data_IF_945693090338
#
_entry.id   IF_945693090338
#
_cell.length_a   1.000
_cell.length_b   1.000
_cell.length_c   1.000
_cell.angle_alpha   90.00
_cell.angle_beta   90.00
_cell.angle_gamma   90.00
#
_symmetry.space_group_name_H-M   'P 1'
#
loop_
_entity.id
_entity.type
_entity.pdbx_description
1 polymer ?
#
# COMPACT_ATOMS: atom_id res chain seq x y z
N UNK A 1 -29.45 24.72 -8.71
CA UNK A 1 -29.63 24.63 -9.99
C UNK A 1 -29.34 23.13 -10.70
N UNK A 2 -28.40 22.59 -10.49
CA UNK A 2 -28.26 21.22 -11.39
C UNK A 2 -29.20 20.04 -10.73
N UNK A 3 -29.06 20.33 -9.30
CA UNK A 3 -29.58 19.29 -9.00
C UNK A 3 -30.90 19.30 -8.27
N UNK A 4 -31.60 20.67 -8.77
CA UNK A 4 -33.01 20.85 -9.22
C UNK A 4 -33.56 20.57 -10.17
N UNK A 5 -33.17 20.91 -11.65
CA UNK A 5 -33.18 20.92 -12.50
C UNK A 5 -32.97 19.87 -13.79
N UNK A 6 -32.16 18.81 -13.37
CA UNK A 6 -31.54 17.99 -13.75
C UNK A 6 -31.03 16.49 -12.66
N UNK A 7 -31.42 16.20 -11.72
CA UNK A 7 -31.68 15.26 -10.56
C UNK A 7 -30.72 13.97 -10.97
N UNK A 8 -30.91 13.61 -12.56
CA UNK A 8 -30.96 12.01 -12.99
C UNK A 8 -29.32 12.46 -13.68
N UNK A 9 -28.65 13.69 -14.20
CA UNK A 9 -27.44 13.83 -15.09
C UNK A 9 -26.03 13.22 -14.25
N UNK A 10 -25.67 12.80 -14.84
CA UNK A 10 -23.66 12.75 -14.64
C UNK A 10 -22.72 13.94 -14.23
N UNK A 11 -22.58 14.57 -13.79
CA UNK A 11 -21.94 15.96 -12.96
C UNK A 11 -20.43 15.51 -13.54
N UNK A 12 -19.88 16.25 -14.08
CA UNK A 12 -18.43 15.85 -15.12
C UNK A 12 -17.40 17.06 -14.14
N UNK A 13 -17.08 17.58 -13.37
CA UNK A 13 -16.21 18.22 -12.38
C UNK A 13 -14.78 17.95 -13.07
N UNK A 14 -13.95 19.08 -13.59
CA UNK A 14 -12.56 18.53 -13.78
C UNK A 14 -11.54 19.55 -13.37
N UNK A 15 -10.37 19.24 -12.96
CA UNK A 15 -9.30 20.60 -12.87
C UNK A 15 -8.28 20.88 -13.87
N UNK A 16 -8.56 22.13 -14.22
CA UNK A 16 -7.66 22.75 -14.77
C UNK A 16 -6.55 22.30 -14.61
N UNK A 17 -5.87 21.49 -15.41
CA UNK A 17 -4.39 20.85 -15.44
C UNK A 17 -3.61 21.30 -16.56
N UNK A 18 -2.36 21.57 -15.90
CA UNK A 18 -1.30 21.54 -17.89
C UNK A 18 -0.46 20.45 -17.30
N UNK A 19 -0.67 19.76 -18.59
CA UNK A 19 0.36 19.21 -18.73
C UNK A 19 1.46 19.64 -19.15
N UNK A 20 2.89 19.78 -19.00
CA UNK A 20 3.91 20.18 -19.92
C UNK A 20 4.93 19.04 -20.11
N UNK A 21 5.11 18.86 -21.10
CA UNK A 21 6.06 17.48 -21.59
C UNK A 21 7.82 17.72 -20.97
N UNK A 22 7.68 18.95 -20.59
CA UNK A 22 8.62 18.96 -19.76
C UNK A 22 8.91 19.09 -18.54
N UNK A 23 8.03 18.65 -17.43
CA UNK A 23 7.38 17.90 -16.16
C UNK A 23 6.87 16.79 -15.86
N UNK A 24 7.36 15.66 -16.84
CA UNK A 24 6.36 14.78 -16.89
C UNK A 24 6.02 14.06 -15.72
N UNK A 25 7.01 15.00 -14.59
CA UNK A 25 6.28 13.97 -13.01
C UNK A 25 5.32 15.56 -12.38
N UNK A 26 4.80 16.08 -13.04
CA UNK A 26 3.41 17.03 -11.97
C UNK A 26 2.28 16.02 -12.64
N UNK A 27 1.84 15.98 -11.55
CA UNK A 27 0.68 15.12 -11.42
C UNK A 27 -0.44 15.65 -10.18
N UNK A 28 -2.01 14.87 -10.31
CA UNK A 28 -2.45 15.61 -9.80
C UNK A 28 -2.23 14.84 -8.03
N UNK A 29 -2.46 16.33 -6.93
CA UNK A 29 -2.01 16.46 -5.38
C UNK A 29 -3.28 15.92 -4.44
N UNK A 30 -2.85 15.41 -3.46
CA UNK A 30 -3.63 15.18 -2.55
C UNK A 30 -4.58 16.50 -2.39
N UNK A 31 -3.97 17.42 -2.22
CA UNK A 31 -5.08 18.37 -1.77
C UNK A 31 -5.91 19.34 -3.17
N UNK A 32 -5.84 18.95 -4.53
CA UNK A 32 -6.44 19.17 -5.55
C UNK A 32 -7.43 18.20 -5.63
N UNK A 33 -7.49 16.26 -4.57
CA UNK A 33 -8.28 16.03 -4.92
C UNK A 33 -9.32 15.94 -3.98
N UNK A 34 -8.76 16.57 -2.65
CA UNK A 34 -9.85 16.58 -1.34
C UNK A 34 -10.39 18.11 -1.65
N UNK A 35 -9.91 18.82 -2.49
CA UNK A 35 -10.73 20.05 -2.55
C UNK A 35 -12.12 19.54 -3.62
N UNK A 36 -11.78 18.83 -4.42
CA UNK A 36 -12.59 18.53 -5.41
C UNK A 36 -14.09 17.56 -4.45
N UNK A 37 -13.30 16.11 -3.72
CA UNK A 37 -13.99 15.73 -2.93
C UNK A 37 -15.42 16.60 -2.24
N UNK A 38 -14.52 17.66 -1.58
CA UNK A 38 -15.18 18.76 -0.48
C UNK A 38 -16.67 19.37 -1.23
N UNK A 39 -16.30 19.28 -2.62
CA UNK A 39 -17.12 20.01 -3.43
C UNK A 39 -18.26 19.40 -3.79
N UNK A 40 -17.94 18.02 -4.20
CA UNK A 40 -18.82 16.77 -4.59
C UNK A 40 -19.78 15.80 -3.94
N UNK A 41 -18.95 15.63 -2.53
CA UNK A 41 -19.44 14.57 -1.50
C UNK A 41 -20.55 14.61 -1.17
N UNK A 42 -21.24 15.54 -1.12
CA UNK A 42 -23.01 15.84 -0.90
C UNK A 42 -23.64 15.58 -2.09
N UNK A 43 -23.51 15.70 -3.47
CA UNK A 43 -24.40 15.80 -4.60
C UNK A 43 -24.82 14.39 -4.93
N UNK A 44 -26.28 14.46 -4.89
CA UNK A 44 -27.08 13.49 -5.05
C UNK A 44 -26.57 12.55 -6.31
N UNK A 45 -26.36 13.03 -7.34
CA UNK A 45 -26.16 12.65 -8.80
C UNK A 45 -24.89 11.72 -8.92
N UNK A 46 -24.75 11.24 -9.82
CA UNK A 46 -23.39 10.01 -10.43
C UNK A 46 -22.12 11.23 -10.73
N UNK A 47 -21.24 11.41 -10.29
CA UNK A 47 -20.00 11.65 -10.31
C UNK A 47 -18.94 11.19 -11.42
N UNK A 48 -18.19 11.87 -12.61
CA UNK A 48 -16.81 11.01 -13.39
C UNK A 48 -16.19 12.29 -13.50
N UNK A 49 -15.11 11.72 -12.76
CA UNK A 49 -13.91 12.90 -12.86
C UNK A 49 -13.34 12.81 -14.50
N UNK A 50 -13.51 13.99 -15.05
CA UNK A 50 -12.01 13.91 -16.10
C UNK A 50 -10.67 13.68 -15.97
N UNK A 51 -10.07 12.97 -15.98
CA UNK A 51 -8.47 12.61 -15.98
C UNK A 51 -7.81 12.68 -17.02
N UNK A 52 -6.24 13.17 -16.91
CA UNK A 52 -5.66 13.28 -18.13
C UNK A 52 -5.08 12.32 -17.88
N UNK A 53 -4.77 11.10 -19.22
CA UNK A 53 -4.61 10.03 -19.10
C UNK A 53 -3.05 9.72 -18.59
N UNK A 54 -2.13 10.96 -19.59
CA UNK A 54 -0.43 10.58 -19.28
C UNK A 54 -0.23 10.93 -17.65
N UNK A 55 -1.41 12.06 -16.95
CA UNK A 55 -1.15 12.02 -15.41
C UNK A 55 -1.64 10.62 -14.23
N UNK A 56 -2.56 9.75 -15.06
CA UNK A 56 -3.42 8.82 -14.52
C UNK A 56 -2.97 7.94 -13.16
N UNK A 57 -1.33 7.80 -13.87
CA UNK A 57 -0.72 6.37 -12.99
C UNK A 57 0.02 7.32 -12.02
N UNK A 58 1.12 8.35 -12.51
CA UNK A 58 1.30 9.17 -11.37
C UNK A 58 -0.02 9.93 -10.34
N UNK A 59 -0.49 10.18 -10.35
CA UNK A 59 -1.42 11.02 -9.23
C UNK A 59 -2.73 9.60 -8.60
N UNK A 60 -2.40 8.52 -9.23
CA UNK A 60 -3.15 6.99 -8.93
C UNK A 60 -3.31 6.99 -7.45
N UNK A 61 -2.63 7.37 -6.84
CA UNK A 61 -2.95 6.82 -5.07
C UNK A 61 -4.33 8.04 -5.43
N UNK A 62 -3.89 9.48 -5.34
CA UNK A 62 -4.99 10.20 -4.66
C UNK A 62 -6.54 10.00 -5.78
N UNK A 63 -6.33 9.77 -6.74
CA UNK A 63 -7.59 9.01 -7.98
C UNK A 63 -8.29 7.66 -6.97
N UNK A 64 -7.40 6.89 -6.56
CA UNK A 64 -8.03 6.09 -5.89
C UNK A 64 -8.77 6.22 -5.08
N UNK A 65 -8.31 6.69 -4.12
CA UNK A 65 -9.11 7.04 -3.02
C UNK A 65 -10.07 8.12 -3.15
N UNK A 66 -10.40 8.84 -4.12
CA UNK A 66 -10.77 9.86 -4.39
C UNK A 66 -12.46 8.62 -5.00
N UNK A 67 -12.30 7.43 -6.03
CA UNK A 67 -13.20 6.67 -6.30
C UNK A 67 -13.71 5.77 -5.38
N UNK A 68 -12.87 5.72 -4.25
CA UNK A 68 -13.37 4.73 -2.86
C UNK A 68 -14.13 5.30 -2.01
N UNK A 69 -14.68 6.62 -2.10
CA UNK A 69 -15.37 7.50 -0.83
C UNK A 69 -16.70 7.25 -1.51
N UNK A 70 -17.10 6.76 -2.84
CA UNK A 70 -18.23 6.42 -2.95
C UNK A 70 -18.56 5.85 -4.40
N UNK A 71 -19.91 5.20 -4.09
CA UNK A 71 -19.87 3.94 -5.67
C UNK A 71 -20.41 4.81 -6.80
N UNK A 72 -21.22 6.14 -6.80
CA UNK A 72 -21.43 6.90 -7.68
C UNK A 72 -20.33 7.42 -8.30
N UNK A 73 -18.88 7.78 -7.93
CA UNK A 73 -18.06 8.29 -8.82
C UNK A 73 -17.55 7.38 -9.81
N UNK A 74 -16.61 7.71 -10.66
CA UNK A 74 -16.19 7.28 -11.76
C UNK A 74 -14.91 8.02 -12.87
N UNK A 75 -14.45 7.25 -13.65
CA UNK A 75 -13.78 8.02 -14.00
C UNK A 75 -13.38 8.44 -15.38
N UNK A 76 -13.18 9.86 -16.45
CA UNK A 76 -13.23 9.73 -17.78
C UNK A 76 -11.66 9.66 -17.98
N UNK A 77 -10.98 9.11 -18.74
CA UNK A 77 -9.69 9.23 -19.13
C UNK A 77 -9.78 9.97 -20.54
N UNK A 78 -8.99 11.44 -20.63
CA UNK A 78 -8.98 11.80 -22.14
C UNK A 78 -7.79 11.84 -21.81
N UNK A 79 -7.54 12.22 -23.31
CA UNK A 79 -6.00 12.31 -24.14
C UNK A 79 -6.36 13.82 -24.59
N UNK A 80 -5.03 14.53 -24.66
CA UNK A 80 -4.58 15.70 -25.47
C UNK A 80 -4.02 15.34 -26.90
N UNK A 81 -4.28 16.39 -27.47
CA UNK A 81 -3.37 15.89 -29.13
C UNK A 81 -1.90 16.08 -29.01
N UNK A 82 -1.52 16.39 -28.03
CA UNK A 82 0.24 16.98 -27.63
C UNK A 82 0.29 15.19 -27.95
N UNK A 83 0.09 14.56 -26.64
CA UNK A 83 0.89 13.38 -26.75
C UNK A 83 0.18 12.13 -26.43
N UNK A 84 0.37 10.78 -26.95
CA UNK A 84 -0.22 9.48 -26.59
C UNK A 84 -0.49 8.87 -25.44
N UNK A 85 -1.24 8.65 -24.64
CA UNK A 85 -1.07 7.88 -23.47
C UNK A 85 -0.30 6.43 -24.11
N UNK A 86 0.35 5.51 -23.08
CA UNK A 86 1.22 4.37 -22.97
C UNK A 86 -0.60 3.48 -22.77
N UNK A 87 -0.68 2.17 -23.43
CA UNK A 87 -1.51 1.32 -23.25
C UNK A 87 -1.06 0.84 -21.95
N UNK A 88 0.21 0.67 -21.50
CA UNK A 88 0.51 0.21 -20.28
C UNK A 88 -0.74 1.19 -18.90
N UNK A 89 -0.12 2.52 -19.29
CA UNK A 89 -1.17 3.18 -18.48
C UNK A 89 -2.36 2.76 -18.20
N UNK A 90 -2.87 2.81 -19.54
CA UNK A 90 -4.27 2.57 -19.47
C UNK A 90 -4.24 1.45 -18.97
N UNK A 91 -3.92 0.11 -19.54
CA UNK A 91 -4.41 -0.94 -18.70
C UNK A 91 -4.17 -0.68 -17.01
N UNK A 92 -2.98 -0.24 -16.48
CA UNK A 92 -2.79 0.19 -14.78
C UNK A 92 -4.02 1.11 -14.24
N UNK A 93 -4.51 2.00 -15.23
CA UNK A 93 -5.78 2.52 -14.78
C UNK A 93 -7.17 1.12 -15.06
N UNK A 94 -7.17 0.18 -15.71
CA UNK A 94 -8.53 -0.44 -15.96
C UNK A 94 -8.00 -1.31 -14.90
N UNK A 95 -6.71 -1.76 -14.47
CA UNK A 95 -6.77 -3.32 -13.62
C UNK A 95 -6.91 -3.06 -11.90
N UNK A 96 -6.83 -1.35 -12.12
CA UNK A 96 -7.13 -1.22 -10.29
C UNK A 96 -8.32 -0.12 -10.35
N UNK A 97 -9.06 -0.37 -10.99
CA UNK A 97 -10.78 0.42 -11.05
C UNK A 97 -11.83 -0.81 -11.41
N UNK A 98 -13.21 -0.47 -10.94
CA UNK A 98 -14.25 -1.38 -11.85
C UNK A 98 -14.19 -1.00 -13.29
N UNK A 99 -14.00 -1.88 -14.33
CA UNK A 99 -14.17 -1.44 -15.95
C UNK A 99 -15.24 -0.81 -16.13
N UNK A 100 -16.56 -0.97 -15.77
CA UNK A 100 -17.48 -0.29 -15.86
C UNK A 100 -17.61 0.94 -14.97
N UNK A 101 -16.77 1.62 -14.65
CA UNK A 101 -16.86 3.09 -14.00
C UNK A 101 -15.43 3.75 -14.46
N UNK A 102 -15.32 3.02 -15.87
CA UNK A 102 -14.23 4.38 -16.33
C UNK A 102 -14.63 4.46 -18.00
N UNK A 103 -14.85 5.53 -18.47
CA UNK A 103 -15.12 6.01 -19.36
C UNK A 103 -13.77 6.28 -20.17
N UNK A 104 -13.48 6.43 -21.54
CA UNK A 104 -12.30 6.13 -22.56
C UNK A 104 -12.28 6.81 -23.48
N UNK A 105 -11.62 8.39 -23.14
CA UNK A 105 -11.90 9.59 -24.28
C UNK A 105 -10.29 9.85 -25.03
N UNK A 106 -10.13 8.39 -25.80
CA UNK A 106 -8.71 8.13 -26.49
C UNK A 106 -8.91 7.42 -27.97
N UNK A 107 -7.98 8.34 -28.85
CA UNK A 107 -7.65 8.65 -30.12
C UNK A 107 -6.99 7.51 -30.87
N UNK A 108 -7.68 6.57 -31.99
CA UNK A 108 -6.59 6.09 -32.68
C UNK A 108 -5.38 6.38 -33.04
N UNK A 109 -4.46 5.51 -33.02
CA UNK A 109 -4.39 3.31 -32.92
C UNK A 109 -4.21 3.30 -31.44
N UNK A 110 -4.22 4.17 -30.87
CA UNK A 110 -4.07 3.58 -29.34
C UNK A 110 -5.40 3.15 -28.59
N UNK A 111 -6.75 3.60 -29.15
CA UNK A 111 -7.61 2.49 -28.54
C UNK A 111 -7.74 1.77 -29.03
N UNK A 112 -7.55 1.11 -30.42
CA UNK A 112 -7.20 -0.33 -30.60
C UNK A 112 -6.66 -0.72 -30.38
N UNK A 113 -4.98 -0.63 -30.29
CA UNK A 113 -4.33 -1.46 -29.12
C UNK A 113 -4.74 -1.41 -27.79
N UNK A 114 -5.12 -0.76 -26.83
CA UNK A 114 -5.24 -0.76 -25.61
C UNK A 114 -6.62 -2.08 -25.64
N UNK A 115 -7.83 -1.97 -26.36
CA UNK A 115 -8.60 -2.97 -26.25
C UNK A 115 -8.17 -4.57 -26.73
N UNK A 116 -7.21 -4.40 -27.77
CA UNK A 116 -6.56 -5.78 -28.36
C UNK A 116 -5.54 -6.47 -26.43
N UNK A 117 -4.95 -5.41 -26.03
CA UNK A 117 -4.30 -6.14 -24.78
C UNK A 117 -4.99 -6.12 -23.90
N UNK A 118 -6.52 -5.44 -23.38
CA UNK A 118 -7.02 -5.62 -22.76
C UNK A 118 -7.89 -7.06 -22.69
N UNK A 119 -7.98 -7.70 -24.11
CA UNK A 119 -8.54 -8.86 -24.44
C UNK A 119 -8.00 -10.23 -24.27
N UNK A 120 -6.63 -9.88 -24.01
CA UNK A 120 -5.29 -10.85 -23.73
C UNK A 120 -5.94 -11.29 -22.11
N UNK A 121 -6.56 -12.43 -22.17
CA UNK A 121 -6.22 -13.25 -20.81
C UNK A 121 -5.35 -13.36 -19.86
N UNK A 122 -4.09 -14.04 -20.33
CA UNK A 122 -2.53 -14.31 -19.63
C UNK A 122 -1.94 -13.13 -19.13
N UNK A 123 -2.01 -11.95 -19.61
CA UNK A 123 -1.18 -10.61 -19.20
C UNK A 123 -0.84 -10.50 -18.00
N UNK A 124 -0.17 -10.03 -17.69
CA UNK A 124 0.36 -9.92 -16.42
C UNK A 124 -0.73 -8.93 -15.92
N UNK A 125 -1.77 -8.67 -14.85
CA UNK A 125 -2.20 -7.50 -14.25
C UNK A 125 -1.09 -6.42 -13.68
N UNK A 126 -1.03 -4.84 -14.13
CA UNK A 126 -0.72 -3.55 -13.88
C UNK A 126 -0.91 -3.11 -12.26
N UNK A 127 -1.07 -4.28 -11.33
CA UNK A 127 -1.68 -3.76 -10.42
C UNK A 127 -0.92 -2.68 -9.50
N UNK A 128 -1.39 -2.11 -8.98
CA UNK A 128 -0.82 -0.74 -7.81
C UNK A 128 -0.54 -1.03 -6.46
N UNK A 129 0.77 -0.41 -6.14
CA UNK A 129 1.68 -1.39 -5.10
C UNK A 129 1.32 -0.94 -4.14
N UNK A 130 0.36 -0.29 -3.77
CA UNK A 130 -0.32 0.68 -2.69
C UNK A 130 -1.50 -0.18 -2.62
N UNK A 131 -2.28 -1.14 -3.53
CA UNK A 131 -3.18 -1.86 -3.12
C UNK A 131 -3.77 -2.87 -2.21
N UNK A 132 -5.31 -2.93 -2.25
CA UNK A 132 -5.75 -3.83 -1.08
C UNK A 132 -5.25 -5.34 -1.75
N UNK A 133 -4.57 -6.15 -0.33
CA UNK A 133 -4.14 -7.12 -0.74
C UNK A 133 -5.28 -8.23 -0.75
N UNK A 134 -6.78 -7.85 -0.55
CA UNK A 134 -7.82 -9.22 -1.17
C UNK A 134 -8.03 -9.08 -2.30
N UNK A 135 -7.75 -7.53 -3.17
CA UNK A 135 -7.84 -7.72 -4.44
C UNK A 135 -7.32 -8.01 -5.45
N UNK A 136 -5.99 -8.21 -4.40
CA UNK A 136 -4.74 -9.00 -5.51
C UNK A 136 -4.84 -10.26 -5.80
N UNK A 137 -4.72 -11.08 -4.19
CA UNK A 137 -4.56 -12.42 -3.83
C UNK A 137 -5.86 -12.62 -3.96
N UNK A 138 -7.02 -12.32 -3.96
CA UNK A 138 -8.42 -12.77 -4.12
C UNK A 138 -8.16 -14.35 -3.20
N UNK A 139 -8.04 -13.92 -2.26
CA UNK A 139 -8.30 -15.13 -1.06
C UNK A 139 -9.20 -15.89 -0.74
N UNK A 140 -9.27 -17.08 -0.25
CA UNK A 140 -10.64 -17.55 0.14
C UNK A 140 -12.07 -16.91 0.97
N UNK A 141 -13.10 -17.12 0.56
CA UNK A 141 -14.00 -15.90 0.95
C UNK A 141 -13.22 -14.60 1.77
N UNK A 142 -12.57 -13.89 0.35
CA UNK A 142 -12.50 -12.51 0.65
C UNK A 142 -11.81 -12.36 2.05
N UNK A 143 -11.43 -13.34 2.65
CA UNK A 143 -10.75 -13.08 3.99
C UNK A 143 -9.28 -12.87 4.27
N UNK A 144 -8.49 -11.74 4.91
CA UNK A 144 -7.43 -11.64 4.78
C UNK A 144 -6.04 -12.86 5.79
N UNK A 145 -6.86 -13.49 6.09
CA UNK A 145 -6.18 -15.09 7.12
C UNK A 145 -6.11 -15.80 6.10
N UNK A 146 -6.31 -15.83 5.08
CA UNK A 146 -6.04 -16.98 4.02
C UNK A 146 -4.70 -16.38 3.18
N UNK A 147 -4.45 -15.52 3.51
CA UNK A 147 -3.30 -14.38 2.63
C UNK A 147 -2.06 -14.97 3.59
N UNK A 148 -1.21 -16.34 2.92
CA UNK A 148 -0.13 -16.53 3.57
C UNK A 148 1.23 -15.45 3.75
N UNK A 149 2.22 -15.51 5.01
CA UNK A 149 3.16 -14.44 5.25
C UNK A 149 4.29 -15.57 5.06
N UNK A 150 5.66 -15.21 4.23
CA UNK A 150 6.81 -15.83 4.58
C UNK A 150 7.80 -15.07 4.36
N UNK A 151 8.65 -15.17 5.93
CA UNK A 151 9.79 -14.61 5.42
C UNK A 151 11.33 -15.32 4.88
N UNK A 152 11.60 -14.23 4.42
CA UNK A 152 12.74 -14.33 3.15
C UNK A 152 14.02 -14.36 4.48
N UNK A 153 15.06 -15.60 4.46
CA UNK A 153 16.39 -15.38 5.51
C UNK A 153 17.27 -15.46 4.65
N UNK A 154 17.29 -15.84 3.42
CA UNK A 154 18.56 -16.03 2.83
C UNK A 154 18.23 -15.70 0.79
N UNK A 155 19.15 -16.11 0.39
CA UNK A 155 18.82 -16.13 -1.62
C UNK A 155 18.04 -18.05 -1.25
N UNK A 156 18.62 -18.85 -0.72
CA UNK A 156 17.77 -20.19 -0.60
C UNK A 156 16.78 -20.29 -0.18
N UNK A 157 15.91 -19.72 0.70
CA UNK A 157 14.85 -19.54 1.35
C UNK A 157 13.92 -18.46 0.30
N UNK A 158 14.33 -18.17 -0.27
CA UNK A 158 13.34 -16.72 -1.06
C UNK A 158 13.30 -18.10 -2.32
N UNK A 159 14.16 -18.66 -2.97
CA UNK A 159 14.25 -19.30 -4.53
C UNK A 159 13.00 -20.69 -4.13
N UNK A 160 13.20 -21.54 -2.68
CA UNK A 160 12.46 -22.34 -2.15
C UNK A 160 11.14 -21.88 -2.26
N UNK A 161 10.77 -20.70 -2.12
CA UNK A 161 9.26 -20.11 -1.89
C UNK A 161 9.09 -19.80 -3.35
N UNK A 162 9.79 -19.29 -4.13
CA UNK A 162 9.66 -18.68 -5.39
C UNK A 162 9.47 -20.52 -6.58
N UNK A 163 9.57 -21.26 -5.74
CA UNK A 163 9.20 -22.85 -6.54
C UNK A 163 8.51 -23.45 -5.60
N UNK A 164 8.07 -23.66 -5.09
CA UNK A 164 7.08 -24.07 -3.96
C UNK A 164 5.48 -23.72 -4.71
N UNK A 165 4.53 -24.12 -4.51
CA UNK A 165 3.15 -23.93 -5.22
C UNK A 165 2.63 -22.51 -4.56
N UNK A 166 3.31 -21.83 -3.25
CA UNK A 166 2.80 -21.07 -2.37
C UNK A 166 2.76 -19.49 -3.06
N UNK A 167 1.52 -18.60 -2.68
CA UNK A 167 1.63 -17.65 -2.45
C UNK A 167 1.17 -16.86 -1.71
N UNK A 168 1.55 -16.01 -1.36
CA UNK A 168 1.10 -14.63 -0.34
C UNK A 168 2.23 -13.57 -0.55
N UNK A 169 2.43 -12.65 0.76
CA UNK A 169 3.12 -11.80 1.21
C UNK A 169 4.79 -12.48 1.55
N UNK A 170 5.68 -11.85 0.88
CA UNK A 170 7.22 -12.10 1.36
C UNK A 170 7.38 -11.04 2.20
N UNK A 171 8.42 -11.34 3.21
CA UNK A 171 8.43 -10.57 4.56
C UNK A 171 10.16 -10.53 4.37
N UNK A 172 10.39 -9.17 4.33
CA UNK A 172 12.43 -8.97 4.01
C UNK A 172 12.72 -8.42 4.75
N UNK A 173 13.53 -9.24 6.13
CA UNK A 173 13.92 -7.86 7.07
C UNK A 173 15.34 -7.10 6.10
N UNK A 174 15.11 -5.78 6.35
CA UNK A 174 16.19 -5.39 5.33
C UNK A 174 17.56 -4.46 6.30
N UNK A 175 18.28 -4.75 6.46
CA UNK A 175 19.52 -4.35 7.06
C UNK A 175 20.72 -4.08 5.97
N UNK A 176 21.53 -2.95 6.73
CA UNK A 176 22.82 -3.08 6.25
C UNK A 176 24.07 -3.77 5.55
N UNK A 177 24.48 -3.71 4.55
CA UNK A 177 25.70 -4.31 4.38
C UNK A 177 26.66 -4.21 4.86
N UNK A 178 27.48 -5.42 5.47
CA UNK A 178 28.66 -5.32 5.88
C UNK A 178 29.83 -5.00 5.14
N UNK A 179 30.10 -5.73 3.79
CA UNK A 179 31.04 -5.29 3.09
C UNK A 179 30.52 -3.38 2.62
N UNK A 180 29.51 -3.11 2.25
CA UNK A 180 29.05 -1.25 2.34
C UNK A 180 27.96 -0.93 2.91
N UNK A 181 28.30 -0.13 4.05
CA UNK A 181 27.47 0.62 4.94
C UNK A 181 26.27 1.18 3.65
N UNK A 182 25.31 1.19 4.30
CA UNK A 182 24.26 2.03 2.93
C UNK A 182 23.91 1.01 2.24
N UNK A 183 24.58 -0.03 1.91
CA UNK A 183 23.57 -1.09 0.59
C UNK A 183 22.63 -1.88 1.48
N UNK A 184 21.44 -1.97 0.85
CA UNK A 184 20.23 -2.62 1.47
C UNK A 184 20.08 -4.02 1.04
N UNK A 185 20.44 -5.14 2.56
CA UNK A 185 20.52 -6.65 1.95
C UNK A 185 19.36 -6.83 2.97
N UNK A 186 19.19 -8.11 2.89
CA UNK A 186 18.22 -9.09 3.55
C UNK A 186 18.62 -9.34 4.58
N UNK A 187 18.22 -8.72 5.87
CA UNK A 187 19.12 -8.99 7.24
C UNK A 187 19.39 -10.33 7.84
N UNK A 188 20.31 -10.40 8.41
CA UNK A 188 20.68 -11.89 8.73
C UNK A 188 21.46 -13.15 7.63
N UNK A 189 21.24 -12.74 6.04
CA UNK A 189 21.66 -13.77 5.20
C UNK A 189 23.33 -13.69 5.37
N UNK A 190 23.66 -14.88 5.77
CA UNK A 190 25.16 -15.50 4.82
C UNK A 190 24.89 -16.21 3.94
N UNK A 191 25.47 -16.41 2.71
CA UNK A 191 26.44 -14.98 2.61
C UNK A 191 25.46 -14.11 2.49
N UNK A 192 25.83 -12.45 2.50
CA UNK A 192 25.29 -11.44 1.86
C UNK A 192 24.78 -11.27 1.10
N UNK A 193 22.93 -11.35 1.29
CA UNK A 193 22.21 -11.54 -0.17
C UNK A 193 21.41 -9.73 0.21
N UNK A 194 22.04 -9.37 -1.21
CA UNK A 194 21.60 -7.64 -1.63
C UNK A 194 19.81 -8.08 -1.71
N UNK A 195 19.46 -6.72 -1.31
CA UNK A 195 17.43 -6.69 -1.26
C UNK A 195 17.43 -6.32 -3.06
N UNK A 196 18.37 -5.99 -3.60
CA UNK A 196 18.38 -5.60 -5.13
C UNK A 196 17.91 -6.85 -5.80
N UNK A 197 18.88 -7.65 -5.36
CA UNK A 197 18.83 -8.97 -5.95
C UNK A 197 17.73 -10.28 -5.41
N UNK A 198 17.36 -9.66 -4.59
CA UNK A 198 15.68 -10.31 -3.73
C UNK A 198 14.89 -9.76 -4.81
N UNK A 199 14.49 -8.68 -4.71
CA UNK A 199 13.45 -7.45 -5.63
C UNK A 199 13.71 -8.38 -7.33
N UNK A 200 14.99 -8.56 -7.52
CA UNK A 200 14.47 -9.06 -9.17
C UNK A 200 14.24 -10.42 -9.08
N UNK A 201 14.68 -11.50 -8.47
CA UNK A 201 14.05 -12.52 -8.33
C UNK A 201 12.97 -12.47 -8.45
N UNK A 202 12.29 -11.83 -6.77
CA UNK A 202 10.39 -11.84 -6.77
C UNK A 202 9.97 -11.31 -8.36
N UNK A 203 10.64 -10.15 -8.94
CA UNK A 203 10.17 -9.43 -9.79
C UNK A 203 9.83 -10.52 -11.04
N UNK A 204 10.96 -11.51 -10.70
CA UNK A 204 10.89 -12.21 -12.57
C UNK A 204 10.28 -13.66 -12.00
N UNK A 205 9.68 -13.94 -11.10
CA UNK A 205 8.20 -14.68 -10.93
C UNK A 205 7.25 -13.91 -11.56
N UNK A 206 6.72 -15.22 -12.08
CA UNK A 206 5.38 -15.30 -12.37
C UNK A 206 4.00 -15.65 -11.31
N UNK A 207 4.69 -15.88 -9.99
CA UNK A 207 3.65 -16.42 -9.06
C UNK A 207 3.08 -14.88 -8.91
N UNK A 208 1.70 -14.99 -7.98
CA UNK A 208 1.63 -13.59 -7.43
C UNK A 208 2.07 -13.32 -5.70
N UNK A 209 2.90 -12.85 -5.90
CA UNK A 209 3.44 -12.42 -4.39
C UNK A 209 3.57 -11.08 -4.41
N UNK A 210 2.97 -10.21 -3.27
CA UNK A 210 3.92 -9.03 -2.53
C UNK A 210 5.06 -9.32 -1.64
N UNK A 211 5.81 -7.80 -1.49
CA UNK A 211 6.40 -7.46 -0.90
C UNK A 211 6.06 -6.87 0.69
N UNK A 212 6.65 -7.29 1.19
CA UNK A 212 6.68 -6.58 2.85
C UNK A 212 7.82 -6.51 3.30
N UNK A 213 8.32 -4.72 3.21
CA UNK A 213 10.32 -4.82 3.88
C UNK A 213 10.18 -4.08 4.86
N UNK A 214 10.45 -4.87 6.04
CA UNK A 214 10.87 -4.80 7.03
C UNK A 214 11.72 -3.99 7.54
N UNK A 215 12.16 -2.53 7.78
CA UNK A 215 13.40 -1.84 7.67
C UNK A 215 14.03 -1.25 8.82
N UNK A 216 15.16 -2.18 9.17
CA UNK A 216 15.29 -1.90 10.86
C UNK A 216 16.57 -0.81 10.91
N UNK A 217 16.69 -0.47 9.88
CA UNK A 217 17.71 1.05 10.70
C UNK A 217 17.22 2.25 9.27
N UNK A 218 17.00 3.39 10.35
CA UNK A 218 16.32 4.37 9.18
C UNK A 218 17.55 4.42 7.86
N UNK A 219 19.14 4.32 7.86
CA UNK A 219 19.83 4.76 7.08
C UNK A 219 19.69 3.72 5.41
N UNK A 220 18.83 2.94 5.99
CA UNK A 220 18.39 1.95 4.55
C UNK A 220 16.76 2.28 3.99
N UNK A 221 15.95 2.98 4.36
CA UNK A 221 14.63 3.46 4.07
C UNK A 221 15.27 4.16 3.04
N UNK A 222 15.45 5.26 2.83
CA UNK A 222 15.73 5.93 1.56
C UNK A 222 16.45 5.39 0.20
N UNK A 223 17.70 4.70 0.78
CA UNK A 223 17.71 3.44 -0.38
C UNK A 223 16.95 2.28 -0.85
N UNK A 224 16.40 2.10 0.08
CA UNK A 224 15.53 0.56 -0.41
C UNK A 224 13.98 1.25 -1.19
N UNK A 225 13.64 2.28 -0.82
CA UNK A 225 12.43 3.02 -1.65
C UNK A 225 13.16 3.62 -3.28
N UNK A 226 14.52 3.76 -3.32
CA UNK A 226 15.09 4.23 -4.18
C UNK A 226 15.08 2.57 -5.56
N UNK A 227 15.62 1.21 -4.66
CA UNK A 227 15.33 0.24 -5.71
C UNK A 227 13.61 0.10 -6.11
N UNK A 228 12.88 0.68 -5.26
CA UNK A 228 11.19 0.21 -5.79
C UNK A 228 10.70 1.22 -6.29
N UNK A 229 11.42 2.29 -6.63
CA UNK A 229 10.68 3.66 -7.21
C UNK A 229 11.47 3.40 -8.73
N UNK A 230 13.08 2.94 -8.78
CA UNK A 230 12.90 1.94 -10.09
C UNK A 230 12.59 1.06 -10.68
N UNK A 231 12.40 0.08 -10.01
CA UNK A 231 11.55 -1.34 -10.49
C UNK A 231 10.09 -0.43 -10.87
N UNK A 232 9.41 0.54 -10.44
CA UNK A 232 7.98 1.22 -10.60
C UNK A 232 8.15 1.54 -11.79
N UNK A 233 9.22 2.84 -12.10
CA UNK A 233 9.52 3.58 -13.42
C UNK A 233 9.94 2.47 -14.18
N UNK A 234 10.42 1.65 -14.12
CA UNK A 234 11.00 0.63 -14.85
C UNK A 234 9.63 -0.10 -15.93
N UNK A 235 8.56 -0.19 -14.80
CA UNK A 235 7.58 -0.67 -15.66
C UNK A 235 7.70 -2.30 -14.67
N UNK A 236 8.70 -2.67 -14.00
CA UNK A 236 8.08 -4.31 -13.46
C UNK A 236 7.51 -4.09 -11.70
N UNK A 237 7.41 -3.26 -11.13
CA UNK A 237 6.41 -3.01 -10.00
C UNK A 237 5.08 -3.73 -9.93
N UNK A 238 4.38 -4.77 -10.39
CA UNK A 238 2.89 -4.64 -10.31
C UNK A 238 2.23 -6.01 -9.54
N UNK A 239 2.77 -5.66 -8.11
CA UNK A 239 2.46 -6.44 -7.29
C UNK A 239 2.44 -5.52 -5.80
N UNK A 240 1.69 -5.90 -4.69
CA UNK A 240 1.45 -5.08 -3.56
C UNK A 240 2.72 -5.14 -2.38
N UNK A 241 3.11 -4.01 -1.81
CA UNK A 241 4.34 -3.60 -1.41
C UNK A 241 3.79 -2.70 -0.34
N UNK A 242 4.53 -3.08 0.85
CA UNK A 242 4.19 -3.17 1.99
C UNK A 242 5.51 -2.20 2.91
N UNK A 243 5.52 -1.23 3.37
CA UNK A 243 6.74 -0.87 4.51
C UNK A 243 6.68 -0.92 5.54
N UNK A 244 7.74 -1.18 6.44
CA UNK A 244 7.23 -1.37 7.66
C UNK A 244 8.89 -0.53 8.41
N UNK A 245 8.26 0.39 9.47
CA UNK A 245 9.86 0.83 10.72
C UNK A 245 8.93 0.82 12.03
N UNK A 246 9.87 0.40 13.23
CA UNK A 246 9.63 0.94 14.17
C UNK A 246 9.82 2.44 14.08
N UNK A 247 8.45 3.15 15.03
CA UNK A 247 8.91 4.51 14.99
C UNK A 247 9.08 5.27 16.04
N UNK A 248 9.52 6.49 15.91
CA UNK A 248 9.24 7.21 17.21
C UNK A 248 8.44 8.76 17.41
N UNK A 249 7.74 8.29 17.97
CA UNK A 249 6.59 9.23 18.03
C UNK A 249 6.00 9.73 19.30
N UNK A 250 5.95 11.06 20.06
CA UNK A 250 4.92 11.32 21.57
C UNK A 250 5.37 10.79 22.12
N UNK A 251 4.64 9.91 22.70
CA UNK A 251 4.36 8.83 24.03
C UNK A 251 5.34 7.52 23.84
N UNK A 252 6.10 7.51 22.90
CA UNK A 252 6.24 6.07 22.67
C UNK A 252 8.18 6.63 21.59
N UNK A 253 8.40 7.87 21.95
CA UNK A 253 9.42 8.53 21.67
C UNK A 253 10.98 7.70 22.12
N UNK A 254 11.53 7.11 21.31
CA UNK A 254 12.89 6.11 21.64
C UNK A 254 14.19 6.75 20.62
N UNK A 255 14.95 6.47 21.40
CA UNK A 255 16.46 6.97 21.19
C UNK A 255 16.76 5.65 19.82
N UNK A 256 17.33 6.06 19.00
CA UNK A 256 17.88 5.21 17.57
C UNK A 256 17.06 5.23 16.83
N UNK A 257 15.51 5.48 16.74
CA UNK A 257 14.15 5.32 15.98
C UNK A 257 14.53 6.37 15.01
N UNK A 258 13.77 6.19 13.50
CA UNK A 258 13.57 7.10 12.80
C UNK A 258 12.05 7.85 13.55
N UNK A 259 12.11 8.98 13.39
CA UNK A 259 10.92 9.96 13.75
C UNK A 259 9.78 9.48 12.85
N UNK A 260 8.57 9.55 13.07
CA UNK A 260 7.59 9.43 12.47
C UNK A 260 7.47 10.02 11.33
N UNK A 261 7.58 11.84 12.02
CA UNK A 261 7.21 12.43 10.23
C UNK A 261 8.72 12.63 9.27
N UNK A 262 9.78 11.86 9.62
CA UNK A 262 10.88 12.13 8.63
C UNK A 262 10.60 10.46 7.86
N UNK A 263 10.04 9.26 8.85
CA UNK A 263 9.17 8.60 7.90
C UNK A 263 8.36 8.78 6.89
N UNK A 264 7.31 9.31 7.31
CA UNK A 264 6.34 9.86 6.32
C UNK A 264 7.15 10.67 5.40
N UNK A 265 7.55 11.55 5.30
CA UNK A 265 8.34 12.75 4.49
C UNK A 265 9.21 11.62 3.70
N UNK A 266 9.91 10.87 4.18
CA UNK A 266 11.07 10.56 3.17
C UNK A 266 10.08 9.22 1.77
N UNK A 267 9.18 8.47 2.29
CA UNK A 267 8.18 7.54 1.81
C UNK A 267 7.19 8.61 0.77
N UNK A 268 6.65 9.40 0.88
CA UNK A 268 6.47 10.42 0.32
C UNK A 268 7.33 11.07 -0.81
N UNK A 269 8.41 11.21 -0.85
CA UNK A 269 9.07 11.80 -1.64
C UNK A 269 9.59 10.39 -2.41
N UNK A 270 10.10 9.70 -1.90
CA UNK A 270 11.14 8.75 -2.58
C UNK A 270 9.94 7.82 -3.66
N UNK A 271 9.36 7.23 -2.67
CA UNK A 271 8.58 6.54 -3.46
C UNK A 271 6.99 6.06 -2.67
N UNK A 272 6.08 6.88 -2.63
CA UNK A 272 4.46 7.09 -2.15
C UNK A 272 3.73 5.91 -2.65
N UNK A 273 3.99 5.15 -3.46
CA UNK A 273 3.31 4.25 -4.00
C UNK A 273 3.15 3.04 -3.14
N UNK A 274 2.72 2.75 -1.76
CA UNK A 274 3.16 1.64 -1.02
C UNK A 274 2.09 1.90 0.31
N UNK A 275 1.64 0.64 0.89
CA UNK A 275 1.12 0.79 2.05
C UNK A 275 2.13 0.58 3.24
N UNK A 276 1.83 1.51 4.40
CA UNK A 276 2.50 2.10 5.55
C UNK A 276 2.05 1.04 6.52
N UNK A 277 3.10 0.31 6.85
CA UNK A 277 3.30 -0.73 8.06
C UNK A 277 3.72 -0.31 9.37
N UNK A 278 3.55 1.01 10.03
CA UNK A 278 4.00 1.40 10.92
C UNK A 278 3.81 0.19 12.07
N UNK A 279 5.12 0.60 13.26
CA UNK A 279 5.13 -0.28 14.13
C UNK A 279 5.98 0.48 15.44
N UNK A 280 5.72 -0.02 16.74
CA UNK A 280 6.20 0.69 17.82
C UNK A 280 7.39 -0.07 18.29
N UNK A 281 8.24 0.78 18.87
CA UNK A 281 9.67 0.16 19.43
C UNK A 281 9.39 -1.01 20.49
N UNK A 282 9.93 -1.75 20.39
CA UNK A 282 9.97 -3.07 21.39
C UNK A 282 10.25 -2.35 22.57
N UNK A 283 10.63 -1.65 22.86
CA UNK A 283 11.29 -1.15 24.60
C UNK A 283 10.30 -0.56 24.78
N UNK A 284 9.27 0.00 24.60
CA UNK A 284 8.15 0.56 25.31
C UNK A 284 6.98 0.16 24.95
N UNK A 285 6.91 -1.22 24.94
CA UNK A 285 5.58 -2.07 24.62
C UNK A 285 6.02 -2.90 25.84
N UNK A 286 6.87 -3.29 26.96
CA UNK A 286 7.03 -3.85 28.01
C UNK A 286 6.22 -3.54 28.74
N UNK A 287 5.35 -3.21 29.18
CA UNK A 287 4.09 -3.01 30.15
C UNK A 287 3.01 -2.81 28.84
N UNK A 288 3.25 -3.54 27.65
CA UNK A 288 2.30 -3.45 26.56
C UNK A 288 1.26 -2.22 25.90
N UNK A 289 0.72 -2.14 24.95
CA UNK A 289 -0.06 -0.58 24.62
C UNK A 289 -0.48 0.03 25.35
N UNK A 290 -0.77 1.42 25.77
CA UNK A 290 -1.41 2.56 26.17
C UNK A 290 -2.19 3.09 25.70
N UNK A 291 -2.91 3.82 25.61
CA UNK A 291 -3.76 4.88 25.04
C UNK A 291 -3.10 5.71 24.33
N UNK A 292 -1.87 6.63 24.73
CA UNK A 292 -1.50 7.78 24.75
C UNK A 292 -0.86 7.15 22.87
N UNK A 293 0.16 5.91 23.76
CA UNK A 293 0.78 5.47 22.54
C UNK A 293 0.20 5.20 21.40
N UNK A 294 -1.19 4.56 21.20
CA UNK A 294 -1.92 4.77 20.28
C UNK A 294 -2.80 5.64 19.35
N UNK A 295 -3.10 6.95 20.65
CA UNK A 295 -3.35 8.37 20.19
C UNK A 295 -2.47 8.74 19.36
N UNK A 296 -1.00 8.97 20.10
CA UNK A 296 0.16 9.57 19.34
C UNK A 296 0.10 9.00 17.51
N UNK A 297 0.08 7.51 17.24
CA UNK A 297 0.42 6.89 16.35
C UNK A 297 -1.01 7.07 15.43
N UNK A 298 -2.40 7.23 16.17
CA UNK A 298 -3.31 7.75 14.89
C UNK A 298 -3.20 9.21 14.51
N UNK A 299 -2.95 10.28 15.64
CA UNK A 299 -2.32 11.91 15.40
C UNK A 299 -1.10 12.01 13.64
N UNK A 300 -0.53 11.04 13.68
CA UNK A 300 0.91 11.02 13.35
C UNK A 300 0.34 10.47 11.89
N UNK A 301 -0.23 9.54 12.16
CA UNK A 301 -1.45 8.74 10.63
C UNK A 301 -2.70 9.51 10.32
N UNK A 302 -2.99 10.91 10.50
CA UNK A 302 -3.86 11.57 10.33
C UNK A 302 -4.32 11.93 9.01
N UNK A 303 -3.26 12.39 8.74
CA UNK A 303 -3.24 12.90 7.14
C UNK A 303 -2.69 12.15 6.03
N UNK A 304 -1.97 11.11 6.30
CA UNK A 304 -1.44 10.37 5.10
C UNK A 304 -2.90 9.81 3.97
N UNK A 305 -2.29 9.48 2.96
CA UNK A 305 -3.63 8.98 2.00
C UNK A 305 -2.71 8.10 1.93
N UNK A 306 -2.34 7.21 1.81
CA UNK A 306 -1.64 5.55 1.57
C UNK A 306 -3.00 5.13 2.41
N UNK A 307 -2.62 3.69 2.10
CA UNK A 307 -3.28 2.67 2.97
C UNK A 307 -2.27 2.41 4.24
N UNK A 308 -2.78 2.35 5.22
CA UNK A 308 -2.18 1.72 5.91
C UNK A 308 -2.71 0.34 7.12
N UNK A 309 -1.15 -0.19 7.38
CA UNK A 309 -1.75 -1.13 8.22
C UNK A 309 -0.85 -0.93 9.68
N UNK A 310 -1.46 -1.11 10.75
CA UNK A 310 -0.58 -1.20 11.70
C UNK A 310 -0.03 -2.01 12.41
N UNK A 311 1.14 -2.65 12.96
CA UNK A 311 1.58 -3.73 12.78
C UNK A 311 1.76 -4.05 14.70
N UNK A 312 0.75 -4.65 14.70
CA UNK A 312 0.54 -4.85 16.51
C UNK A 312 1.24 -5.96 16.69
N UNK A 313 1.51 -6.04 18.33
CA UNK A 313 2.60 -7.49 18.83
C UNK A 313 1.40 -8.25 19.58
N UNK A 314 0.83 -9.62 19.52
CA UNK A 314 -0.15 -10.16 19.82
C UNK A 314 0.40 -10.19 21.72
N UNK A 315 1.55 -10.46 22.33
CA UNK A 315 2.14 -10.64 23.27
C UNK A 315 1.90 -9.35 24.29
N UNK A 316 2.55 -8.01 23.86
CA UNK A 316 2.52 -6.52 24.22
C UNK A 316 1.16 -6.33 24.71
N UNK A 317 0.29 -6.61 23.55
CA UNK A 317 -1.47 -6.74 23.53
C UNK A 317 -2.19 -7.09 24.08
N UNK A 318 -1.81 -8.23 24.82
CA UNK A 318 -2.28 -9.28 26.03
C UNK A 318 -2.31 -8.67 27.24
N UNK A 319 -0.65 -7.60 27.35
CA UNK A 319 -0.69 -7.11 28.76
C UNK A 319 -1.24 -6.09 29.31
N UNK A 320 -2.39 -5.40 28.02
CA UNK A 320 -3.03 -4.29 28.37
C UNK A 320 -4.20 -4.35 27.69
N UNK A 321 -5.09 -4.45 28.79
CA UNK A 321 -6.89 -4.43 28.30
C UNK A 321 -6.74 -3.08 27.80
N UNK A 322 -6.11 -1.75 28.17
CA UNK A 322 -6.34 -0.52 28.02
C UNK A 322 -6.18 -0.32 26.16
N UNK A 323 -5.18 -0.86 26.29
CA UNK A 323 -4.22 -1.12 24.86
C UNK A 323 -5.34 -2.18 23.97
N UNK A 324 -5.89 -3.01 24.32
CA UNK A 324 -6.50 -3.70 23.88
C UNK A 324 -7.95 -3.22 22.93
N UNK A 325 -8.41 -2.17 23.83
CA UNK A 325 -9.67 -1.25 23.56
C UNK A 325 -8.99 -0.34 22.66
N UNK A 326 -8.08 0.49 22.78
CA UNK A 326 -8.34 1.10 21.89
C UNK A 326 -7.37 0.77 20.35
N UNK A 327 -6.49 -0.47 20.74
CA UNK A 327 -6.34 -0.66 18.77
C UNK A 327 -7.87 -0.86 18.89
N UNK A 328 -8.49 -1.28 19.12
CA UNK A 328 -9.87 -1.74 18.68
C UNK A 328 -10.79 -0.80 17.88
N UNK A 329 -10.62 0.94 18.56
CA UNK A 329 -11.09 1.66 17.76
C UNK A 329 -10.65 2.14 16.88
N UNK A 330 -9.20 1.82 16.66
CA UNK A 330 -8.67 2.82 15.27
C UNK A 330 -8.92 1.58 14.24
N UNK A 331 -8.81 0.47 14.43
CA UNK A 331 -9.45 -0.13 13.41
C UNK A 331 -10.83 -0.06 12.85
N UNK A 332 -11.19 0.92 13.15
CA UNK A 332 -12.56 1.42 11.99
C UNK A 332 -12.16 2.13 10.81
N UNK A 333 -10.37 2.97 11.17
CA UNK A 333 -9.88 3.84 10.10
C UNK A 333 -8.57 2.94 9.52
N UNK A 334 -8.12 1.99 10.00
CA UNK A 334 -7.00 1.64 9.80
C UNK A 334 -6.73 -0.20 9.65
N UNK A 335 -6.33 -0.79 8.55
CA UNK A 335 -5.93 -2.20 8.62
C UNK A 335 -4.98 -2.71 10.05
N UNK A 336 -4.69 -3.73 10.38
CA UNK A 336 -4.31 -4.33 11.51
C UNK A 336 -3.34 -5.55 10.98
N UNK A 337 -2.38 -5.77 11.18
CA UNK A 337 -1.43 -7.43 10.92
C UNK A 337 -0.86 -7.31 12.71
N UNK A 338 -1.49 -8.55 13.19
CA UNK A 338 -1.32 -8.83 14.13
C UNK A 338 0.03 -10.10 14.07
N UNK A 339 1.37 -9.72 14.91
CA UNK A 339 2.51 -10.30 14.71
C UNK A 339 2.39 -11.41 15.74
N UNK A 340 2.42 -12.63 15.87
CA UNK A 340 2.67 -13.70 17.34
C UNK A 340 3.72 -13.95 16.84
N UNK A 341 4.77 -13.17 17.73
CA UNK A 341 6.33 -13.54 17.93
C UNK A 341 6.48 -14.83 18.34
N UNK A 342 7.56 -16.09 17.33
CA UNK A 342 7.98 -16.72 18.40
C UNK A 342 9.63 -16.66 18.28
N UNK A 343 9.94 -15.60 19.28
CA UNK A 343 11.41 -15.56 19.87
C UNK A 343 11.78 -16.08 21.14
N UNK A 344 9.77 -16.75 21.67
CA UNK A 344 10.48 -17.19 22.82
C UNK A 344 9.33 -18.68 22.79
N UNK A 345 10.49 -19.83 23.10
CA UNK A 345 9.38 -21.32 22.70
C UNK A 345 9.10 -21.26 24.20
N UNK A 346 7.65 -20.39 24.77
CA UNK A 346 6.71 -20.63 25.32
C UNK A 346 5.52 -21.18 24.23
N UNK A 347 5.32 -22.85 24.60
CA UNK A 347 4.03 -23.51 23.82
C UNK A 347 2.92 -22.62 24.70
N UNK A 348 2.36 -21.87 24.35
CA UNK A 348 1.01 -21.08 24.41
C UNK A 348 0.22 -20.22 23.38
N UNK A 349 -0.32 -21.80 22.45
CA UNK A 349 -1.51 -21.81 21.20
C UNK A 349 -2.40 -20.29 21.86
N UNK A 350 -2.92 -20.81 23.01
CA UNK A 350 -4.42 -20.00 23.87
C UNK A 350 -3.98 -18.83 23.72
N UNK A 351 -3.30 -18.02 24.27
CA UNK A 351 -2.71 -16.52 24.22
C UNK A 351 -3.65 -15.91 22.66
N UNK A 352 -2.75 -15.91 22.07
CA UNK A 352 -2.59 -15.30 20.17
C UNK A 352 -4.23 -15.76 20.02
N UNK A 353 -5.07 -17.19 20.05
CA UNK A 353 -6.27 -17.02 19.44
C UNK A 353 -7.26 -16.62 20.27
N UNK A 354 -7.18 -16.21 21.71
CA UNK A 354 -8.28 -15.37 22.64
C UNK A 354 -8.00 -13.70 22.25
N UNK A 355 -6.97 -12.82 21.74
CA UNK A 355 -6.64 -11.87 21.32
C UNK A 355 -7.52 -11.61 20.16
N UNK A 356 -6.89 -12.63 19.05
CA UNK A 356 -7.60 -12.72 17.92
C UNK A 356 -9.20 -12.86 17.69
N UNK A 357 -9.47 -13.34 18.72
CA UNK A 357 -11.21 -13.46 18.43
C UNK A 357 -11.92 -12.42 19.05
N UNK A 358 -10.94 -11.82 20.09
CA UNK A 358 -11.51 -10.27 20.39
C UNK A 358 -11.24 -9.07 19.56
N UNK A 359 -10.36 -9.15 18.37
CA UNK A 359 -10.29 -8.50 17.43
C UNK A 359 -11.27 -8.54 16.52
N UNK A 360 -11.34 -9.99 15.80
CA UNK A 360 -12.06 -10.10 14.74
C UNK A 360 -14.04 -9.83 14.93
N UNK A 361 -14.26 -8.95 15.49
CA UNK A 361 -15.73 -8.36 15.95
C UNK A 361 -15.99 -7.00 14.87
N UNK A 362 -14.73 -6.99 14.31
CA UNK A 362 -15.31 -5.67 13.55
C UNK A 362 -15.24 -6.27 11.93
N UNK A 363 -16.21 -5.61 11.21
CA UNK A 363 -16.68 -6.21 10.11
C UNK A 363 -16.64 -5.49 8.97
N UNK A 364 -15.61 -4.18 9.11
CA UNK A 364 -15.77 -3.54 8.41
C UNK A 364 -13.90 -3.23 7.44
N UNK A 365 -13.17 -4.07 8.17
CA UNK A 365 -11.53 -3.61 7.41
C UNK A 365 -10.41 -5.06 7.65
N UNK A 366 -9.82 -5.43 6.66
CA UNK A 366 -9.22 -6.73 6.70
C UNK A 366 -8.24 -6.92 7.78
N UNK A 367 -7.70 -7.56 8.38
CA UNK A 367 -7.18 -8.01 9.73
C UNK A 367 -6.09 -9.34 8.75
N UNK A 368 -5.08 -9.13 9.38
CA UNK A 368 -3.89 -9.68 8.65
C UNK A 368 -3.11 -10.63 9.49
N UNK A 369 -2.60 -12.00 9.61
CA UNK A 369 -2.21 -12.27 10.94
C UNK A 369 -0.75 -13.26 10.37
N UNK A 370 0.40 -12.91 11.03
CA UNK A 370 1.30 -13.57 10.56
C UNK A 370 2.31 -14.08 11.80
N UNK A 371 3.51 -15.19 11.44
CA UNK A 371 4.38 -15.98 12.41
C UNK A 371 5.48 -15.23 12.51
#
# INVERSE_FOLDING_TARGET
MIQQSFPDVTISPGWAVLYLPQFPNVTYTQAMVEDMYAIIKNVPQTVTFPVHALMAKNGWPHISWLLSQSPKFSLTLWQSQEKNPSVNDLLFVRDNTNPKRVYYDIYEPVLSQFKEAAKQRDRQRRFYPGGDLIDYFQPKYRDGLYIQWNTVTDRASLLSLLSDSASGMLIIPVGSGSAQPGVPVVDGSHPEFLLQDSLNLVLASPKPFGIYLRIQSQSQLEPSLHLLSSAYHSDLLYRPVWVNMALSHGAFQTQGYISGREFLHTVNQVFPYVTLAPSWPLEVLREGYNRAMVDDMEVLLKEVWQAVSLQVRAEPLGRSVEGQRRIREVQSRYSLTVETGIESGIDEEAGPQAIMANLSGSKDRSLFFYN
#
